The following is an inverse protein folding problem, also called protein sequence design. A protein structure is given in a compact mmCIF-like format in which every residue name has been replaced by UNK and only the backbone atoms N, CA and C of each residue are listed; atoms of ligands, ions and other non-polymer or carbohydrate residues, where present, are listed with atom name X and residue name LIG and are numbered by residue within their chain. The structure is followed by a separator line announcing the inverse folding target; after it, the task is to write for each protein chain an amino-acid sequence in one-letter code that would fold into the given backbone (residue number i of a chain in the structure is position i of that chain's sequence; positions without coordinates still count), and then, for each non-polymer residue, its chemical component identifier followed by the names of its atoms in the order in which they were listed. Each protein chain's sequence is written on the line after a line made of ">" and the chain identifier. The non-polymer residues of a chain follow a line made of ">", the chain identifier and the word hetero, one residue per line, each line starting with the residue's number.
data_IF_889867753627
#
_entry.id   IF_889867753627
#
_cell.length_a   1.000
_cell.length_b   1.000
_cell.length_c   1.000
_cell.angle_alpha   90.00
_cell.angle_beta   90.00
_cell.angle_gamma   90.00
#
_symmetry.space_group_name_H-M   'P 1'
#
loop_
_entity.id
_entity.type
_entity.pdbx_description
1 polymer ?
#
# COMPACT_ATOMS: atom_id res chain seq x y z
N UNK A 1 25.23 26.02 44.47
CA UNK A 1 24.06 26.11 42.74
C UNK A 1 22.48 26.42 43.34
N UNK A 2 22.16 27.36 42.13
CA UNK A 2 21.06 28.08 42.41
C UNK A 2 19.92 27.53 41.88
N UNK A 3 18.60 27.18 42.76
CA UNK A 3 17.18 26.75 42.36
C UNK A 3 17.06 26.47 41.06
N UNK A 4 17.57 27.41 39.76
CA UNK A 4 17.59 27.73 38.21
C UNK A 4 18.87 26.82 38.09
N UNK A 5 19.85 26.99 38.30
CA UNK A 5 20.95 25.75 37.83
C UNK A 5 20.85 24.25 37.57
N UNK A 6 20.38 24.02 39.25
CA UNK A 6 19.29 22.78 39.62
C UNK A 6 18.26 21.86 38.49
N UNK A 7 17.52 23.06 38.25
CA UNK A 7 16.24 22.95 37.45
C UNK A 7 16.99 22.70 35.92
N UNK A 8 17.37 23.38 35.49
CA UNK A 8 18.41 23.33 34.16
C UNK A 8 18.93 22.13 34.11
N UNK A 9 20.06 21.42 34.41
CA UNK A 9 20.52 20.39 34.72
C UNK A 9 19.48 19.24 35.31
N UNK A 10 18.46 19.14 35.93
CA UNK A 10 17.41 18.44 35.41
C UNK A 10 16.61 18.51 34.29
N UNK A 11 16.19 19.39 33.35
CA UNK A 11 15.74 19.65 32.06
C UNK A 11 16.49 18.83 31.27
N UNK A 12 18.00 18.99 31.18
CA UNK A 12 18.86 18.39 30.72
C UNK A 12 18.84 17.27 30.48
N UNK A 13 19.24 16.27 31.56
CA UNK A 13 19.20 14.96 31.60
C UNK A 13 17.74 14.91 30.90
N UNK A 14 16.48 14.89 31.42
CA UNK A 14 15.28 14.61 30.94
C UNK A 14 15.48 14.53 29.05
N UNK A 15 16.27 15.97 28.64
CA UNK A 15 16.16 16.13 27.04
C UNK A 15 17.24 15.04 26.70
N UNK A 16 18.34 14.63 27.45
CA UNK A 16 19.12 13.60 26.81
C UNK A 16 18.53 11.97 26.69
N UNK A 17 17.37 11.87 27.92
CA UNK A 17 16.90 10.79 28.28
C UNK A 17 15.81 10.27 26.57
N UNK A 18 14.68 10.99 26.50
CA UNK A 18 14.05 11.68 25.34
C UNK A 18 14.29 11.23 24.64
N UNK A 19 15.89 11.80 23.96
CA UNK A 19 16.63 11.63 22.32
C UNK A 19 17.02 9.93 22.78
N UNK A 20 17.33 9.57 23.54
CA UNK A 20 18.08 8.06 23.62
C UNK A 20 16.95 7.05 23.56
N UNK A 21 16.26 7.51 24.11
CA UNK A 21 14.43 6.49 24.07
C UNK A 21 13.84 7.00 22.18
N UNK A 22 13.87 8.01 22.03
CA UNK A 22 13.27 7.61 20.29
C UNK A 22 14.22 7.49 19.67
N UNK A 23 15.89 7.55 20.07
CA UNK A 23 16.90 6.57 19.28
C UNK A 23 17.19 4.71 19.04
N UNK A 24 16.38 4.76 20.23
CA UNK A 24 16.66 3.31 20.63
C UNK A 24 14.93 2.74 19.86
N UNK A 25 13.70 3.52 19.96
CA UNK A 25 12.58 3.04 19.27
C UNK A 25 12.91 3.25 17.84
N UNK A 26 13.40 4.09 17.29
CA UNK A 26 13.86 3.97 16.00
C UNK A 26 14.80 2.81 15.42
N UNK A 27 15.71 2.73 16.17
CA UNK A 27 16.87 1.62 15.71
C UNK A 27 16.24 0.35 16.12
N UNK A 28 14.91 -0.13 16.56
CA UNK A 28 14.05 -1.34 16.90
C UNK A 28 13.34 -1.46 15.67
N UNK A 29 12.62 -0.38 15.32
CA UNK A 29 12.10 -0.47 13.98
C UNK A 29 12.74 -0.64 12.76
N UNK A 30 13.94 0.31 13.01
CA UNK A 30 15.23 -0.07 11.85
C UNK A 30 15.16 -1.37 11.67
N UNK A 31 16.01 -2.33 12.67
CA UNK A 31 16.47 -3.52 12.73
C UNK A 31 14.98 -4.97 12.49
N UNK A 32 13.68 -4.10 12.51
CA UNK A 32 12.42 -5.38 12.53
C UNK A 32 12.46 -5.31 11.06
N UNK A 33 12.65 -4.13 10.15
CA UNK A 33 12.25 -4.05 8.65
C UNK A 33 14.01 -5.05 8.14
N UNK A 34 14.44 -4.54 8.38
CA UNK A 34 15.67 -4.99 8.43
C UNK A 34 16.05 -6.55 7.94
N UNK A 35 15.47 -6.86 9.59
CA UNK A 35 15.25 -8.33 9.79
C UNK A 35 14.20 -9.11 8.56
N UNK A 36 12.89 -8.35 8.85
CA UNK A 36 12.11 -8.79 7.62
C UNK A 36 12.48 -9.02 5.98
N UNK A 37 13.42 -7.74 6.00
CA UNK A 37 14.38 -7.84 4.37
C UNK A 37 14.98 -9.12 4.20
N UNK A 38 15.78 -9.27 5.14
CA UNK A 38 16.69 -10.71 4.96
C UNK A 38 16.02 -11.62 5.13
N UNK A 39 14.89 -12.19 5.96
CA UNK A 39 13.90 -13.42 6.03
C UNK A 39 13.23 -13.36 4.46
N UNK A 40 12.78 -12.67 3.87
CA UNK A 40 12.62 -12.33 2.28
C UNK A 40 13.33 -12.64 1.44
N UNK A 41 14.63 -12.51 1.62
CA UNK A 41 15.54 -12.91 0.83
C UNK A 41 16.24 -14.48 0.93
N UNK A 42 16.35 -14.53 2.26
CA UNK A 42 16.26 -16.03 2.38
C UNK A 42 14.92 -16.96 1.81
N UNK A 43 14.34 -16.34 1.81
CA UNK A 43 12.81 -17.13 1.13
C UNK A 43 13.16 -17.25 -0.60
N UNK A 44 13.11 -16.08 -1.19
CA UNK A 44 14.16 -15.79 -2.16
C UNK A 44 14.52 -16.76 -3.17
N UNK A 45 16.00 -17.01 -2.20
CA UNK A 45 17.44 -17.98 -2.45
C UNK A 45 16.50 -19.00 -2.45
N UNK A 46 16.14 -19.86 -1.41
CA UNK A 46 15.19 -21.28 -1.95
C UNK A 46 14.62 -21.30 -2.78
N UNK A 47 13.50 -20.59 -3.10
CA UNK A 47 13.00 -20.67 -4.15
C UNK A 47 13.74 -20.75 -5.20
N UNK A 48 14.52 -19.83 -5.31
CA UNK A 48 15.66 -19.78 -7.00
C UNK A 48 16.43 -21.45 -6.92
N UNK A 49 16.56 -21.64 -5.41
CA UNK A 49 17.69 -23.38 -5.64
C UNK A 49 16.41 -24.21 -5.74
N UNK A 50 15.06 -24.26 -5.47
CA UNK A 50 14.13 -24.97 -6.08
C UNK A 50 13.96 -25.04 -7.36
N UNK A 51 13.88 -23.92 -7.87
CA UNK A 51 13.69 -24.01 -9.23
C UNK A 51 14.84 -24.35 -10.18
N UNK A 52 16.05 -23.87 -9.66
CA UNK A 52 17.17 -24.61 -10.15
C UNK A 52 17.30 -26.14 -10.55
N UNK A 53 17.05 -26.63 -9.25
CA UNK A 53 16.81 -28.01 -9.23
C UNK A 53 15.48 -27.94 -9.87
N UNK A 54 14.59 -27.96 -10.33
CA UNK A 54 13.45 -28.20 -11.27
C UNK A 54 13.66 -28.20 -12.57
N UNK A 55 14.79 -27.12 -13.12
CA UNK A 55 15.34 -26.22 -14.50
C UNK A 55 15.94 -27.76 -14.48
N UNK A 56 16.91 -28.05 -13.86
CA UNK A 56 18.35 -29.28 -13.75
C UNK A 56 17.45 -30.54 -13.75
N UNK A 57 16.33 -30.94 -13.12
CA UNK A 57 15.80 -32.21 -13.11
C UNK A 57 14.89 -32.31 -14.28
N UNK A 58 14.28 -31.42 -15.33
CA UNK A 58 13.99 -31.40 -16.27
C UNK A 58 14.66 -31.17 -17.92
N UNK A 59 15.96 -30.54 -17.43
CA UNK A 59 16.87 -31.03 -18.33
C UNK A 59 17.48 -32.36 -18.22
N UNK A 60 18.10 -32.77 -17.40
CA UNK A 60 18.06 -34.94 -16.98
C UNK A 60 16.96 -35.70 -17.84
N UNK A 61 15.89 -35.07 -17.56
CA UNK A 61 14.68 -35.71 -17.96
C UNK A 61 14.80 -35.47 -19.64
N UNK A 62 14.85 -34.62 -20.57
CA UNK A 62 14.49 -34.15 -21.85
C UNK A 62 16.53 -35.15 -22.23
N UNK A 63 17.13 -35.36 -21.28
CA UNK A 63 18.32 -35.86 -22.26
C UNK A 63 18.20 -36.86 -22.16
N UNK A 64 17.27 -37.92 -21.13
CA UNK A 64 17.06 -39.37 -21.26
C UNK A 64 16.03 -39.34 -21.81
N UNK A 65 15.16 -38.66 -22.55
CA UNK A 65 14.16 -39.22 -23.64
C UNK A 65 14.28 -38.77 -25.13
N UNK A 66 16.03 -38.90 -25.70
CA UNK A 66 16.72 -39.12 -26.94
C UNK A 66 17.22 -40.30 -27.09
N UNK A 67 16.51 -41.41 -26.51
CA UNK A 67 16.32 -43.01 -26.68
C UNK A 67 15.01 -43.86 -26.68
N UNK A 68 14.50 -43.55 -27.46
CA UNK A 68 13.45 -44.84 -27.39
C UNK A 68 12.26 -44.47 -28.27
N UNK A 69 12.57 -44.73 -30.05
CA UNK A 69 11.11 -44.42 -31.16
C UNK A 69 10.56 -45.30 -30.66
N UNK A 70 8.89 -45.11 -30.83
CA UNK A 70 7.65 -46.16 -30.75
C UNK A 70 6.65 -45.19 -31.48
N UNK A 71 5.95 -45.68 -32.79
CA UNK A 71 4.99 -45.13 -33.21
C UNK A 71 3.53 -45.23 -32.73
N UNK A 72 2.67 -44.89 -32.30
CA UNK A 72 1.08 -45.43 -32.36
C UNK A 72 -0.05 -43.91 -32.47
N UNK A 73 -0.93 -44.39 -33.19
CA UNK A 73 -1.82 -43.36 -33.47
C UNK A 73 -3.17 -43.36 -33.45
N UNK A 74 -3.74 -42.28 -33.29
CA UNK A 74 -5.41 -42.31 -33.45
C UNK A 74 -5.92 -42.63 -31.80
N UNK A 75 -7.05 -41.38 -31.77
CA UNK A 75 -8.31 -41.96 -31.19
C UNK A 75 -9.05 -40.90 -30.27
N UNK A 76 -9.65 -39.43 -31.25
CA UNK A 76 -10.75 -39.51 -30.88
C UNK A 76 -11.49 -39.35 -30.29
N UNK A 77 -12.82 -38.01 -30.18
CA UNK A 77 -14.22 -37.44 -30.12
C UNK A 77 -13.86 -36.42 -28.68
N UNK A 78 -14.31 -35.58 -28.80
CA UNK A 78 -15.49 -34.69 -28.04
C UNK A 78 -16.91 -35.26 -28.39
N UNK A 79 -18.13 -34.61 -27.73
CA UNK A 79 -18.46 -33.98 -27.48
C UNK A 79 -19.03 -33.36 -26.43
N UNK A 80 -19.39 -31.76 -25.88
CA UNK A 80 -20.57 -30.98 -26.07
C UNK A 80 -21.66 -31.26 -25.30
N UNK A 81 -22.21 -30.11 -24.08
CA UNK A 81 -23.28 -29.91 -23.64
C UNK A 81 -23.00 -29.54 -22.23
N UNK A 82 -23.85 -28.16 -21.79
CA UNK A 82 -25.03 -27.85 -22.05
C UNK A 82 -25.01 -26.53 -21.19
N UNK A 83 -25.67 -25.60 -21.80
CA UNK A 83 -26.01 -24.47 -21.32
C UNK A 83 -27.37 -23.92 -20.51
N UNK A 84 -27.02 -24.07 -18.98
CA UNK A 84 -28.23 -23.93 -17.86
C UNK A 84 -28.32 -22.48 -17.41
N UNK A 85 -28.79 -22.01 -18.30
CA UNK A 85 -29.99 -20.47 -17.82
C UNK A 85 -30.76 -20.54 -16.81
N UNK A 86 -30.18 -20.10 -15.85
CA UNK A 86 -31.41 -19.55 -14.57
C UNK A 86 -31.51 -18.23 -13.91
N UNK A 87 -33.21 -18.08 -14.37
CA UNK A 87 -33.80 -16.84 -14.27
C UNK A 87 -32.99 -15.81 -12.67
N UNK A 88 -33.35 -14.50 -13.18
CA UNK A 88 -33.68 -13.84 -11.91
C UNK A 88 -33.72 -12.72 -11.33
N UNK A 89 -33.01 -11.44 -12.28
CA UNK A 89 -33.16 -10.13 -12.04
C UNK A 89 -33.61 -9.26 -13.20
N UNK A 90 -34.55 -9.08 -12.98
CA UNK A 90 -36.02 -7.82 -13.17
C UNK A 90 -35.12 -6.65 -13.29
N UNK A 91 -33.84 -6.27 -14.27
CA UNK A 91 -33.65 -4.95 -14.47
C UNK A 91 -34.41 -4.05 -14.98
N UNK A 92 -34.10 -3.15 -13.91
CA UNK A 92 -35.37 -1.95 -14.61
C UNK A 92 -34.67 -1.19 -16.25
N UNK A 93 -35.43 -1.41 -16.93
CA UNK A 93 -35.24 -0.80 -18.89
C UNK A 93 -35.87 0.34 -18.33
N UNK A 94 -34.63 1.30 -18.67
CA UNK A 94 -35.27 2.74 -19.38
C UNK A 94 -35.54 2.75 -21.03
N UNK A 95 -36.41 3.21 -20.99
CA UNK A 95 -36.99 3.62 -22.64
C UNK A 95 -35.88 5.08 -22.63
N UNK A 96 -35.02 4.84 -23.54
CA UNK A 96 -34.82 6.64 -24.57
C UNK A 96 -35.26 6.35 -25.37
N UNK A 97 -35.60 7.14 -26.37
CA UNK A 97 -35.88 7.25 -27.66
C UNK A 97 -36.62 5.97 -28.50
N UNK A 98 -37.67 5.21 -27.98
CA UNK A 98 -37.86 3.53 -28.62
C UNK A 98 -36.44 2.69 -28.47
N UNK A 99 -35.65 2.78 -27.65
CA UNK A 99 -34.76 1.62 -27.60
C UNK A 99 -34.67 2.03 -26.30
N UNK A 100 -34.93 0.16 -25.98
CA UNK A 100 -34.69 -0.63 -24.38
C UNK A 100 -33.08 -0.47 -24.44
N UNK A 101 -32.87 0.05 -23.30
CA UNK A 101 -31.54 0.30 -22.92
C UNK A 101 -31.34 -0.35 -21.95
N UNK A 102 -30.44 -1.62 -21.38
CA UNK A 102 -30.36 -2.27 -20.09
C UNK A 102 -29.28 -1.86 -19.57
N UNK A 103 -29.96 -0.54 -18.51
CA UNK A 103 -28.90 -0.18 -17.64
C UNK A 103 -27.96 -0.93 -17.18
N UNK A 104 -26.77 -1.11 -17.15
CA UNK A 104 -25.68 -2.23 -15.94
C UNK A 104 -26.41 -2.53 -14.91
N UNK A 105 -26.82 -3.64 -14.50
CA UNK A 105 -26.71 -3.69 -13.24
C UNK A 105 -25.77 -3.49 -12.33
N UNK A 106 -26.33 -2.05 -11.40
CA UNK A 106 -25.53 -1.30 -10.19
C UNK A 106 -25.00 -2.70 -9.27
N UNK A 107 -23.78 -3.67 -9.69
CA UNK A 107 -22.91 -4.40 -8.83
C UNK A 107 -22.92 -3.68 -7.42
N UNK A 108 -23.91 -4.67 -6.27
CA UNK A 108 -23.55 -4.42 -4.89
C UNK A 108 -22.26 -4.06 -4.86
N UNK A 109 -21.56 -3.15 -4.31
CA UNK A 109 -20.08 -3.30 -3.86
C UNK A 109 -19.95 -3.78 -2.97
N UNK A 110 -18.69 -4.32 -3.49
CA UNK A 110 -18.03 -5.63 -3.08
C UNK A 110 -17.42 -5.20 -1.85
N UNK A 111 -18.20 -5.91 -0.71
CA UNK A 111 -17.46 -5.26 0.50
C UNK A 111 -15.75 -5.68 0.32
N UNK A 112 -15.38 -4.41 1.10
CA UNK A 112 -13.43 -4.71 0.77
C UNK A 112 -13.05 -5.43 1.71
N UNK A 113 -11.62 -5.77 1.26
CA UNK A 113 -11.58 -6.67 2.18
C UNK A 113 -10.84 -5.91 3.11
N UNK A 114 -10.55 -6.75 4.74
CA UNK A 114 -10.10 -5.77 5.87
C UNK A 114 -8.98 -5.22 5.42
N UNK A 115 -7.86 -6.02 4.72
CA UNK A 115 -6.52 -5.68 4.28
C UNK A 115 -6.75 -4.17 2.97
N UNK A 116 -7.93 -4.52 1.99
CA UNK A 116 -8.26 -3.38 1.80
C UNK A 116 -9.07 -2.05 2.15
N UNK A 117 -9.69 -2.21 3.21
CA UNK A 117 -9.88 -1.08 3.66
C UNK A 117 -8.92 -0.54 4.75
N UNK A 118 -7.50 -0.98 5.31
CA UNK A 118 -6.92 -0.69 6.21
C UNK A 118 -5.56 0.52 5.25
N UNK A 119 -5.40 -0.45 3.81
CA UNK A 119 -4.79 0.60 2.71
C UNK A 119 -5.25 1.98 2.65
N UNK A 120 -7.26 1.89 2.45
CA UNK A 120 -7.21 3.25 1.90
C UNK A 120 -7.52 3.56 3.12
N UNK A 121 -7.65 3.32 4.30
CA UNK A 121 -7.65 4.33 5.54
C UNK A 121 -5.62 5.04 5.93
N UNK A 122 -4.83 4.07 5.31
CA UNK A 122 -3.72 4.73 5.50
C UNK A 122 -3.46 5.81 4.97
N UNK A 123 -3.85 5.39 3.47
CA UNK A 123 -3.91 6.30 2.52
C UNK A 123 -4.89 7.73 2.66
N UNK A 124 -5.99 7.81 3.35
CA UNK A 124 -5.96 9.01 3.91
C UNK A 124 -5.92 9.67 4.92
N UNK A 125 -5.21 8.65 5.88
CA UNK A 125 -4.28 9.58 6.68
C UNK A 125 -3.46 10.45 6.81
N UNK A 126 -2.62 9.59 5.14
CA UNK A 126 -1.70 10.23 5.08
C UNK A 126 -1.85 11.37 4.39
N UNK A 127 -3.08 11.85 3.64
CA UNK A 127 -3.83 13.05 2.79
C UNK A 127 -3.89 13.55 3.93
N UNK A 128 -4.81 13.30 4.90
CA UNK A 128 -5.00 14.57 6.16
C UNK A 128 -3.46 14.86 6.90
N UNK A 129 -2.97 14.65 6.96
CA UNK A 129 -0.98 14.58 7.53
C UNK A 129 -0.65 15.70 6.68
N UNK A 130 -0.79 15.38 5.41
CA UNK A 130 -0.09 16.61 4.10
C UNK A 130 -1.21 17.81 4.01
N UNK A 131 -2.87 17.56 3.95
CA UNK A 131 -3.43 18.81 4.63
C UNK A 131 -3.31 19.84 5.51
N UNK A 132 -2.88 19.02 6.72
CA UNK A 132 -2.28 19.70 8.11
C UNK A 132 -1.05 20.85 7.98
N UNK A 133 0.07 19.94 7.70
CA UNK A 133 0.95 20.56 7.02
C UNK A 133 0.88 21.83 6.21
N UNK A 134 -0.40 21.70 5.33
CA UNK A 134 -0.06 22.39 4.07
C UNK A 134 -1.31 23.93 5.03
N UNK A 135 -1.77 23.35 5.64
CA UNK A 135 -2.57 24.76 6.41
C UNK A 135 -1.95 25.57 7.24
N UNK A 136 -1.07 24.50 7.98
CA UNK A 136 -0.26 25.13 8.79
C UNK A 136 0.89 26.02 8.05
N UNK A 137 1.35 26.06 6.94
CA UNK A 137 1.87 26.75 6.30
C UNK A 137 1.01 27.84 5.37
N UNK A 138 0.35 27.89 5.01
CA UNK A 138 -0.64 29.02 4.74
C UNK A 138 -1.19 29.74 5.87
N UNK A 139 -1.43 29.34 7.44
CA UNK A 139 -1.84 30.17 8.48
C UNK A 139 -0.09 30.87 8.66
N UNK A 140 0.94 30.39 8.85
CA UNK A 140 2.49 31.10 9.11
C UNK A 140 2.01 31.80 8.19
N UNK A 141 1.72 32.11 6.43
CA UNK A 141 1.86 32.83 5.61
C UNK A 141 1.38 34.30 5.86
N UNK A 142 -0.32 33.96 6.24
CA UNK A 142 -1.28 34.38 6.64
C UNK A 142 -0.94 35.68 7.47
N UNK A 143 -0.32 34.94 8.78
CA UNK A 143 0.18 35.71 9.98
C UNK A 143 1.46 36.86 9.49
N UNK A 144 2.09 36.42 8.97
CA UNK A 144 3.25 37.21 8.24
C UNK A 144 3.04 38.16 7.29
N UNK A 145 1.95 38.42 6.74
CA UNK A 145 1.62 39.33 6.09
C UNK A 145 0.80 39.98 6.85
N UNK A 146 -0.14 39.76 7.52
CA UNK A 146 -0.94 40.38 8.42
C UNK A 146 0.22 41.44 9.18
N UNK A 147 0.99 40.82 10.02
CA UNK A 147 1.93 42.10 10.84
C UNK A 147 2.54 42.57 9.67
N UNK A 148 3.24 42.39 8.53
CA UNK A 148 3.97 43.03 7.37
C UNK A 148 3.25 44.48 7.42
N UNK A 149 1.88 44.14 7.40
CA UNK A 149 0.97 45.41 6.94
C UNK A 149 0.14 46.12 8.09
N UNK A 150 0.03 45.79 9.35
CA UNK A 150 0.26 46.57 10.26
C UNK A 150 1.67 47.06 10.73
N UNK A 151 3.01 46.83 10.58
CA UNK A 151 4.04 47.66 10.33
C UNK A 151 3.87 48.68 9.61
N UNK A 152 3.76 48.10 8.19
CA UNK A 152 3.29 49.52 7.03
C UNK A 152 2.58 50.65 7.50
N UNK A 153 1.30 50.39 8.20
CA UNK A 153 0.65 51.18 8.43
C UNK A 153 1.23 51.87 10.14
N UNK A 154 1.59 51.53 10.64
CA UNK A 154 1.92 52.20 12.11
C UNK A 154 3.44 52.91 11.30
N UNK A 155 4.16 52.62 10.50
CA UNK A 155 5.12 53.48 9.78
C UNK A 155 4.58 54.70 8.78
N UNK A 156 3.38 54.52 9.08
CA UNK A 156 2.48 56.14 7.59
C UNK A 156 1.74 56.28 8.40
N UNK A 157 2.08 56.70 9.69
CA UNK A 157 0.79 57.16 10.93
C UNK A 157 1.68 57.49 12.01
N UNK A 158 2.71 57.39 12.32
CA UNK A 158 3.82 57.86 12.92
C UNK A 158 4.62 59.16 12.02
#
# INVERSE_FOLDING_TARGET
>A
MTKLVKKLKQMEKKRSHRKTVQKRKIERVQRQVENEKREQDTQFEREVDVEIDRVNQQHASFHNSQSEGGNGSIGAQNPKGSLGVSESRLATKQLIGGIVVEAPARKNKKQLTRKQMKRKSKMMEHGEAVQDALSKKWIHKRMRVKLRAQIRNQDLHN
#
